data_IF_213170337907
#
_entry.id   IF_213170337907
#
_cell.length_a   1.000
_cell.length_b   1.000
_cell.length_c   1.000
_cell.angle_alpha   90.00
_cell.angle_beta   90.00
_cell.angle_gamma   90.00
#
_symmetry.space_group_name_H-M   'P 1'
#
loop_
_entity.id
_entity.type
_entity.pdbx_description
1 polymer ?
#
# COMPACT_ATOMS: atom_id res chain seq x y z
N UNK A 1 -70.13 -26.62 37.86
CA UNK A 1 -70.58 -26.33 36.34
C UNK A 1 -69.45 -26.28 35.68
N UNK A 2 -69.89 -27.03 34.41
CA UNK A 2 -70.58 -27.49 33.54
C UNK A 2 -70.30 -26.23 32.31
N UNK A 3 -69.93 -26.45 31.48
CA UNK A 3 -69.83 -27.50 30.01
C UNK A 3 -69.62 -26.02 28.89
N UNK A 4 -68.68 -27.01 27.74
CA UNK A 4 -68.94 -27.00 26.48
C UNK A 4 -68.37 -25.29 25.96
N UNK A 5 -68.56 -25.30 24.13
CA UNK A 5 -67.58 -26.53 23.71
C UNK A 5 -67.78 -24.95 22.29
N UNK A 6 -66.89 -26.02 21.08
CA UNK A 6 -66.10 -25.25 19.91
C UNK A 6 -67.18 -24.89 19.06
N UNK A 7 -67.62 -23.78 18.06
CA UNK A 7 -67.82 -23.55 16.65
C UNK A 7 -66.78 -23.51 16.10
N UNK A 8 -66.84 -24.30 14.97
CA UNK A 8 -66.13 -24.39 13.67
C UNK A 8 -67.00 -23.61 12.37
N UNK A 9 -66.64 -22.88 11.17
CA UNK A 9 -67.14 -23.02 9.76
C UNK A 9 -67.86 -21.63 9.73
N UNK A 10 -67.59 -20.97 8.94
CA UNK A 10 -67.95 -19.59 7.74
C UNK A 10 -66.85 -19.37 7.04
N UNK A 11 -67.22 -20.07 5.68
CA UNK A 11 -66.12 -19.45 4.73
C UNK A 11 -66.91 -18.61 4.16
N UNK A 12 -66.22 -17.21 3.73
CA UNK A 12 -66.75 -16.28 2.85
C UNK A 12 -65.98 -15.32 2.47
N UNK A 13 -65.44 -15.97 1.15
CA UNK A 13 -64.60 -15.28 0.14
C UNK A 13 -64.94 -13.77 -0.22
N UNK A 14 -63.91 -12.64 0.12
CA UNK A 14 -64.07 -11.64 -0.72
C UNK A 14 -62.79 -10.85 -0.50
N UNK A 15 -61.75 -11.00 -1.82
CA UNK A 15 -60.83 -10.44 -2.25
C UNK A 15 -61.27 -9.30 -2.39
N UNK A 16 -60.12 -8.49 -2.72
CA UNK A 16 -59.94 -7.71 -3.49
C UNK A 16 -59.98 -6.09 -2.53
N UNK A 17 -59.12 -5.00 -2.52
CA UNK A 17 -58.23 -4.44 -3.00
C UNK A 17 -56.95 -3.40 -2.09
N UNK A 18 -55.86 -3.79 -1.76
CA UNK A 18 -54.68 -3.65 -0.69
C UNK A 18 -53.83 -3.42 -1.50
N UNK A 19 -52.98 -2.45 -2.13
CA UNK A 19 -52.23 -1.94 -3.42
C UNK A 19 -50.71 -2.59 -2.44
N UNK A 20 -50.53 -3.39 -2.42
CA UNK A 20 -48.66 -4.32 -1.77
C UNK A 20 -48.27 -3.54 -2.77
N UNK A 21 -47.71 -2.45 -2.21
CA UNK A 21 -46.76 -1.06 -3.26
C UNK A 21 -45.44 -2.28 -2.74
N UNK A 22 -44.73 -2.95 -3.99
CA UNK A 22 -43.80 -3.66 -4.27
C UNK A 22 -42.76 -2.44 -3.70
N UNK A 23 -42.05 -2.37 -2.55
CA UNK A 23 -41.16 -2.09 -2.51
C UNK A 23 -40.07 -2.66 -3.49
N UNK A 24 -39.91 -2.54 -4.13
CA UNK A 24 -38.68 -3.01 -4.71
C UNK A 24 -37.49 -2.41 -4.34
N UNK A 25 -36.87 -3.50 -3.62
CA UNK A 25 -35.40 -3.68 -2.54
C UNK A 25 -34.27 -3.21 -4.21
N UNK A 26 -34.21 -2.33 -4.26
CA UNK A 26 -33.26 -2.03 -5.51
C UNK A 26 -32.14 -2.51 -4.55
N UNK A 27 -31.72 -4.16 -4.41
CA UNK A 27 -30.08 -4.80 -4.27
C UNK A 27 -29.46 -3.84 -4.60
N UNK A 28 -28.34 -3.13 -4.15
CA UNK A 28 -27.56 -2.24 -4.80
C UNK A 28 -26.41 -3.55 -5.58
N UNK A 29 -26.62 -3.17 -6.71
CA UNK A 29 -25.67 -4.06 -7.78
C UNK A 29 -24.16 -4.29 -7.34
N UNK A 30 -23.73 -5.39 -7.20
CA UNK A 30 -21.88 -5.58 -6.53
C UNK A 30 -21.15 -4.77 -7.15
N UNK A 31 -21.20 -3.70 -6.54
CA UNK A 31 -19.90 -2.63 -7.68
C UNK A 31 -18.11 -3.40 -6.99
N UNK A 32 -17.77 -3.60 -8.09
CA UNK A 32 -15.93 -4.28 -7.47
C UNK A 32 -15.68 -2.86 -6.47
N UNK A 33 -15.25 -3.86 -5.36
CA UNK A 33 -14.45 -3.04 -4.13
C UNK A 33 -13.59 -2.79 -4.75
N UNK A 34 -13.03 -1.84 -4.69
CA UNK A 34 -11.42 -1.17 -5.01
C UNK A 34 -10.08 -1.88 -4.08
N UNK A 35 -9.50 -2.86 -5.20
CA UNK A 35 -8.39 -3.87 -4.75
C UNK A 35 -7.80 -2.94 -3.91
N UNK A 36 -7.38 -3.30 -2.95
CA UNK A 36 -6.06 -2.59 -2.22
C UNK A 36 -4.79 -2.32 -2.63
N UNK A 37 -4.35 -1.62 -2.32
CA UNK A 37 -3.18 -1.24 -2.61
C UNK A 37 -1.87 -1.56 -2.00
N UNK A 38 -0.70 -1.66 -2.34
CA UNK A 38 0.58 -1.67 -1.49
C UNK A 38 0.58 -1.04 0.33
N UNK A 39 0.24 0.32 -0.52
CA UNK A 39 0.39 1.37 0.53
C UNK A 39 -1.08 1.13 2.09
N UNK A 40 -1.79 0.34 1.38
CA UNK A 40 -3.36 -0.15 2.34
C UNK A 40 -2.32 -1.41 3.02
N UNK A 41 -1.96 -2.24 2.68
CA UNK A 41 -1.54 -3.44 3.37
C UNK A 41 0.20 -3.19 3.96
N UNK A 42 0.84 -2.19 3.74
CA UNK A 42 2.06 -2.01 5.13
C UNK A 42 1.57 -1.73 6.39
N UNK A 43 0.87 -0.83 6.15
CA UNK A 43 0.14 -0.06 7.98
C UNK A 43 -0.49 -1.83 8.74
N UNK A 44 -1.00 -2.27 8.18
CA UNK A 44 -1.38 -3.97 8.54
C UNK A 44 0.16 -4.71 9.39
N UNK A 45 0.80 -4.59 8.68
CA UNK A 45 1.85 -5.07 9.04
C UNK A 45 2.67 -4.62 9.78
N UNK A 46 2.61 -3.10 10.09
CA UNK A 46 3.19 -2.14 11.17
C UNK A 46 3.88 -1.18 10.37
N UNK A 47 4.89 -1.37 9.36
CA UNK A 47 5.24 -0.62 8.13
C UNK A 47 4.73 0.72 8.01
N UNK A 48 5.49 1.62 7.56
CA UNK A 48 4.98 2.95 6.95
C UNK A 48 4.72 2.89 6.03
N UNK A 49 3.57 3.68 5.15
CA UNK A 49 2.95 3.55 3.81
C UNK A 49 3.79 4.10 2.80
N UNK A 50 4.28 5.37 3.26
CA UNK A 50 5.36 5.78 2.32
C UNK A 50 7.41 5.10 2.23
N UNK A 51 7.45 4.10 2.51
CA UNK A 51 8.28 3.29 2.27
C UNK A 51 8.32 3.16 0.30
N UNK A 52 7.56 2.74 -0.53
CA UNK A 52 7.52 2.83 -1.65
C UNK A 52 7.18 4.33 -2.17
N UNK A 53 7.69 4.55 -3.45
CA UNK A 53 7.50 6.07 -4.18
C UNK A 53 6.05 5.32 -4.74
N UNK A 54 5.42 6.94 -5.29
CA UNK A 54 3.88 6.72 -6.01
C UNK A 54 4.16 6.26 -7.66
N UNK A 55 4.98 5.61 -7.72
CA UNK A 55 5.09 5.02 -8.79
C UNK A 55 5.22 3.59 -9.16
N UNK A 56 4.45 2.86 -7.82
CA UNK A 56 4.03 1.48 -7.92
C UNK A 56 2.52 1.26 -9.11
N UNK A 57 2.50 0.00 -9.95
CA UNK A 57 1.31 0.36 -10.63
C UNK A 57 0.87 -1.29 -10.56
N UNK A 58 1.66 -2.38 -9.71
CA UNK A 58 1.04 -3.43 -9.26
C UNK A 58 1.60 -3.78 -8.13
N UNK A 59 1.61 -4.98 -7.04
CA UNK A 59 2.21 -5.86 -6.30
C UNK A 59 1.42 -7.28 -5.87
N UNK A 60 2.17 -7.72 -5.98
CA UNK A 60 1.74 -9.70 -5.57
C UNK A 60 2.15 -9.69 -4.08
N UNK A 61 1.21 -10.07 -2.93
CA UNK A 61 1.82 -10.89 -2.13
C UNK A 61 1.02 -12.18 -1.84
N UNK A 62 2.01 -13.18 -1.14
CA UNK A 62 1.42 -14.20 -1.11
C UNK A 62 0.89 -14.85 0.46
N UNK A 63 0.62 -15.81 0.84
CA UNK A 63 0.17 -16.16 1.95
C UNK A 63 1.68 -16.48 3.12
N UNK A 64 2.90 -16.91 2.42
CA UNK A 64 3.96 -17.17 3.26
C UNK A 64 4.62 -15.56 3.26
N UNK A 65 4.34 -14.75 3.15
CA UNK A 65 4.74 -13.07 3.02
C UNK A 65 5.44 -12.73 2.41
N UNK A 66 6.18 -13.61 0.82
CA UNK A 66 6.77 -12.99 -0.22
C UNK A 66 6.32 -12.33 -0.82
N UNK A 67 6.55 -11.21 -1.35
CA UNK A 67 5.88 -10.50 -2.34
C UNK A 67 6.78 -9.52 -3.50
N UNK A 68 6.34 -9.17 -4.39
CA UNK A 68 6.57 -8.13 -5.40
C UNK A 68 5.95 -7.10 -6.10
N UNK A 69 6.48 -6.19 -5.99
CA UNK A 69 6.16 -4.54 -6.10
C UNK A 69 6.88 -4.39 -7.95
N UNK A 70 5.88 -4.08 -8.35
CA UNK A 70 6.43 -3.33 -9.94
C UNK A 70 5.83 -2.27 -9.69
N UNK A 71 7.13 -1.27 -10.39
CA UNK A 71 6.84 0.09 -10.40
C UNK A 71 6.91 0.54 -12.05
N UNK A 72 5.83 1.57 -12.82
CA UNK A 72 5.97 2.00 -14.09
C UNK A 72 7.49 2.35 -14.78
N UNK A 73 8.63 2.76 -13.96
CA UNK A 73 9.96 3.07 -14.25
C UNK A 73 10.88 2.62 -12.90
N UNK A 74 11.90 2.78 -13.21
CA UNK A 74 12.90 2.88 -12.20
C UNK A 74 12.68 3.73 -10.97
N UNK A 75 13.27 4.07 -10.15
CA UNK A 75 12.93 5.76 -9.48
C UNK A 75 13.88 5.57 -8.41
N UNK A 76 13.87 6.87 -8.36
CA UNK A 76 14.31 8.16 -7.46
C UNK A 76 14.31 8.45 -6.11
N UNK A 77 14.12 8.39 -4.89
CA UNK A 77 13.43 9.15 -4.18
C UNK A 77 15.07 10.05 -2.88
N UNK A 78 14.63 11.38 -2.89
CA UNK A 78 15.46 11.65 -1.82
C UNK A 78 14.91 11.65 -0.72
N UNK A 79 15.09 10.87 0.69
CA UNK A 79 15.26 10.96 2.03
C UNK A 79 16.29 11.75 2.91
N UNK A 80 16.87 10.86 3.76
CA UNK A 80 18.44 11.59 4.22
C UNK A 80 19.09 10.98 3.50
N UNK A 81 18.91 10.12 2.61
CA UNK A 81 19.62 9.47 1.46
C UNK A 81 19.15 9.50 0.24
N UNK A 82 19.58 9.12 -1.17
CA UNK A 82 19.21 9.49 -2.29
C UNK A 82 19.28 7.79 -2.38
N UNK A 83 17.86 7.04 -2.66
CA UNK A 83 17.58 5.83 -2.91
C UNK A 83 17.15 5.60 -4.03
N UNK A 84 17.63 4.36 -4.61
CA UNK A 84 17.09 3.87 -5.65
C UNK A 84 15.91 2.83 -5.51
N UNK A 85 14.84 2.84 -6.61
CA UNK A 85 13.87 1.21 -6.34
C UNK A 85 14.33 0.87 -7.90
N UNK A 86 14.59 -0.55 -8.44
CA UNK A 86 14.39 -0.56 -9.45
C UNK A 86 12.49 -1.02 -9.84
N UNK A 87 12.40 -1.09 -10.82
CA UNK A 87 11.15 -1.55 -11.60
C UNK A 87 10.50 -2.58 -10.69
N UNK A 88 11.45 -3.25 -10.65
CA UNK A 88 10.63 -4.61 -9.82
C UNK A 88 11.54 -5.02 -8.40
N UNK A 89 10.56 -4.62 -7.55
CA UNK A 89 11.16 -4.77 -5.77
C UNK A 89 10.74 -6.43 -5.67
N UNK A 90 11.73 -6.99 -4.71
CA UNK A 90 10.91 -8.14 -3.78
C UNK A 90 11.41 -8.52 -3.29
N UNK A 91 11.05 -9.04 -1.65
CA UNK A 91 11.11 -9.34 -0.46
C UNK A 91 10.18 -10.14 0.25
N UNK A 92 10.61 -10.51 1.39
CA UNK A 92 9.47 -11.03 2.20
C UNK A 92 9.09 -10.26 3.35
N UNK A 93 7.49 -9.93 3.58
CA UNK A 93 6.53 -8.91 4.50
C UNK A 93 6.73 -9.66 5.68
N UNK A 94 6.55 -9.13 6.64
CA UNK A 94 6.60 -9.63 8.29
C UNK A 94 5.99 -8.62 9.25
N UNK A 95 5.35 -8.97 10.12
CA UNK A 95 4.91 -7.74 11.22
C UNK A 95 6.59 -6.86 11.34
N UNK A 96 6.06 -6.00 11.21
CA UNK A 96 7.37 -5.08 11.89
C UNK A 96 8.40 -4.59 10.64
N UNK A 97 8.54 -5.73 9.41
CA UNK A 97 9.49 -5.96 8.52
C UNK A 97 9.67 -6.48 7.49
N UNK A 98 10.43 -6.09 6.52
CA UNK A 98 10.34 -6.70 5.33
C UNK A 98 12.17 -6.95 4.93
N UNK A 99 12.25 -8.45 4.68
CA UNK A 99 13.18 -9.04 4.69
C UNK A 99 13.95 -9.19 3.54
N UNK A 100 15.12 -9.87 3.20
CA UNK A 100 15.63 -10.35 1.83
C UNK A 100 15.27 -10.06 0.26
N UNK A 101 14.60 -8.50 0.75
CA UNK A 101 14.69 -7.20 0.18
C UNK A 101 15.69 -6.94 -1.31
N UNK A 102 15.18 -6.79 -2.52
CA UNK A 102 16.49 -6.73 -3.70
C UNK A 102 15.57 -5.80 -4.22
N UNK A 103 16.16 -4.94 -5.02
CA UNK A 103 15.50 -3.71 -6.07
C UNK A 103 15.86 -2.31 -5.25
N UNK A 104 16.15 -2.60 -3.78
CA UNK A 104 15.82 -1.47 -3.40
C UNK A 104 17.85 -1.07 -2.77
N UNK A 105 18.68 0.31 -3.55
CA UNK A 105 19.73 0.52 -3.43
C UNK A 105 19.75 1.53 -2.56
N UNK A 106 20.83 2.23 -2.15
CA UNK A 106 21.34 3.51 -1.23
C UNK A 106 22.77 3.68 -1.77
N UNK A 107 22.87 5.10 -2.28
CA UNK A 107 23.67 5.91 -2.28
C UNK A 107 24.57 6.56 -1.06
N UNK A 108 25.88 5.76 -0.68
CA UNK A 108 26.53 6.37 0.03
C UNK A 108 27.97 6.54 -0.49
N UNK A 109 28.42 7.62 -0.09
CA UNK A 109 30.18 7.97 -0.19
C UNK A 109 30.39 7.25 -1.56
N UNK A 110 29.27 7.82 -2.78
CA UNK A 110 29.74 7.77 -4.23
C UNK A 110 29.76 6.18 -4.38
N UNK A 111 28.87 5.24 -3.84
CA UNK A 111 29.06 4.29 -3.83
C UNK A 111 27.41 3.47 -4.23
N UNK A 112 26.48 2.49 -4.78
CA UNK A 112 25.57 2.33 -4.29
C UNK A 112 25.13 0.90 -3.48
N UNK A 113 24.61 0.67 -2.50
CA UNK A 113 24.49 -0.34 -2.04
C UNK A 113 23.56 -0.97 -1.78
N UNK A 114 23.02 -2.25 -1.58
CA UNK A 114 22.09 -3.31 -1.53
C UNK A 114 21.05 -2.23 0.07
N UNK A 115 20.04 -2.26 0.02
CA UNK A 115 19.05 -2.69 1.30
C UNK A 115 18.53 -4.48 1.21
N UNK A 116 19.30 -4.98 2.10
CA UNK A 116 18.57 -6.22 2.51
C UNK A 116 17.55 -6.31 3.31
N UNK A 117 17.13 -5.68 4.01
CA UNK A 117 15.80 -5.49 5.65
C UNK A 117 15.48 -4.19 5.27
N UNK A 118 14.09 -3.81 5.82
CA UNK A 118 13.37 -2.43 6.17
C UNK A 118 12.80 -2.86 7.30
N UNK A 119 12.67 -2.48 8.78
CA UNK A 119 12.28 -2.96 9.48
C UNK A 119 11.70 -1.38 10.78
N UNK A 120 10.99 -1.45 11.80
CA UNK A 120 10.42 -0.79 12.52
C UNK A 120 10.49 -1.44 13.85
N UNK A 121 10.56 -0.93 15.46
CA UNK A 121 10.50 -1.12 16.61
C UNK A 121 8.79 -1.56 16.74
N UNK A 122 9.01 -2.56 17.92
CA UNK A 122 7.60 -3.12 17.93
C UNK A 122 7.18 -2.89 19.88
N UNK A 123 6.68 -2.01 20.02
CA UNK A 123 5.33 -1.11 19.06
C UNK A 123 6.10 0.20 18.44
N UNK A 124 5.30 0.15 17.24
CA UNK A 124 6.10 1.51 16.67
C UNK A 124 6.50 2.82 16.88
N UNK A 125 8.12 2.88 17.14
CA UNK A 125 8.07 3.87 17.23
C UNK A 125 8.60 5.02 16.51
N UNK A 126 9.19 5.93 16.62
CA UNK A 126 9.36 7.24 15.71
C UNK A 126 10.83 6.89 14.46
N UNK A 127 11.12 5.77 14.56
CA UNK A 127 12.13 5.23 13.89
C UNK A 127 11.78 4.04 12.57
N UNK A 128 12.90 4.13 11.54
CA UNK A 128 12.48 3.33 10.55
C UNK A 128 14.54 2.78 10.20
N UNK A 129 14.73 1.83 9.81
CA UNK A 129 15.81 1.17 10.33
C UNK A 129 15.79 0.24 8.77
N UNK A 130 17.25 0.67 8.17
CA UNK A 130 17.17 0.30 6.94
C UNK A 130 18.93 -0.62 6.95
N UNK A 131 18.58 -1.82 6.53
CA UNK A 131 20.07 -2.84 6.67
C UNK A 131 20.76 -2.87 5.46
N UNK A 132 22.42 -2.02 5.43
CA UNK A 132 22.71 -1.65 4.47
C UNK A 132 23.92 -2.76 4.11
N UNK A 133 23.49 -3.82 3.44
CA UNK A 133 25.19 -5.29 3.81
C UNK A 133 24.85 -5.38 5.46
N UNK A 134 25.51 -4.99 5.93
CA UNK A 134 25.87 -5.56 7.20
C UNK A 134 26.04 -4.42 8.59
N UNK A 135 25.42 -3.34 7.65
CA UNK A 135 25.19 -1.88 8.33
C UNK A 135 23.67 -1.56 8.63
N UNK A 136 23.44 -1.37 10.12
CA UNK A 136 21.82 -0.93 10.27
C UNK A 136 21.90 0.95 9.95
N UNK A 137 20.93 1.60 9.43
CA UNK A 137 20.95 2.59 9.82
C UNK A 137 19.61 3.35 10.04
N UNK A 138 19.57 4.04 11.18
CA UNK A 138 18.16 4.66 12.22
C UNK A 138 17.83 5.86 10.74
N UNK A 139 16.48 5.65 10.66
CA UNK A 139 15.88 7.16 9.86
C UNK A 139 14.89 7.77 10.58
N UNK A 140 14.27 8.63 10.55
CA UNK A 140 12.84 9.31 10.92
C UNK A 140 12.02 8.77 10.35
N UNK A 141 11.01 8.59 10.89
CA UNK A 141 9.72 7.77 10.47
C UNK A 141 8.58 8.49 10.08
N UNK A 142 8.81 10.17 10.06
CA UNK A 142 8.19 11.11 9.41
C UNK A 142 9.03 11.21 8.22
N UNK A 143 9.85 11.03 7.47
CA UNK A 143 10.23 10.62 6.37
C UNK A 143 9.35 9.46 5.53
N UNK A 144 8.67 8.64 6.02
CA UNK A 144 7.91 7.94 4.93
C UNK A 144 6.28 8.01 5.88
N UNK A 145 5.80 8.79 6.02
CA UNK A 145 4.52 8.93 6.32
C UNK A 145 3.94 9.36 5.49
N UNK A 146 4.21 9.97 4.40
CA UNK A 146 3.67 10.27 2.80
C UNK A 146 4.55 10.10 2.21
N UNK A 147 3.66 9.47 1.00
CA UNK A 147 4.11 8.98 -0.42
C UNK A 147 4.64 10.10 -1.26
N UNK A 148 5.90 9.53 -1.71
CA UNK A 148 6.83 10.01 -2.25
C UNK A 148 6.84 10.16 -3.69
N UNK A 149 7.33 11.52 -4.83
CA UNK A 149 6.79 10.84 -5.71
C UNK A 149 8.56 11.27 -6.60
N UNK A 150 8.60 10.32 -7.58
CA UNK A 150 9.97 10.00 -8.16
C UNK A 150 10.99 11.62 -8.68
N UNK A 151 11.94 11.82 -8.21
CA UNK A 151 12.83 12.48 -8.90
C UNK A 151 12.59 12.84 -10.59
N UNK A 152 12.14 13.66 -10.80
CA UNK A 152 12.00 13.73 -12.51
C UNK A 152 13.40 13.90 -12.69
N UNK A 153 13.41 12.76 -13.93
CA UNK A 153 15.07 12.53 -14.51
C UNK A 153 15.74 14.52 -15.10
N UNK A 154 14.80 15.65 -15.40
CA UNK A 154 15.20 16.63 -15.50
C UNK A 154 15.85 17.54 -14.35
N UNK A 155 15.65 17.09 -12.75
CA UNK A 155 16.74 17.24 -11.86
C UNK A 155 17.85 16.88 -11.43
N UNK A 156 17.77 15.48 -11.81
CA UNK A 156 19.24 14.61 -11.83
C UNK A 156 20.54 15.21 -12.71
N UNK A 157 20.62 15.54 -13.43
CA UNK A 157 21.32 16.09 -14.57
C UNK A 157 21.58 17.20 -13.89
N UNK A 158 20.97 18.17 -13.16
CA UNK A 158 21.18 19.20 -13.09
C UNK A 158 22.06 19.62 -11.44
N UNK A 159 22.31 18.46 -10.71
CA UNK A 159 22.88 18.36 -9.74
C UNK A 159 24.51 17.67 -9.53
N UNK A 160 24.32 17.37 -10.91
CA UNK A 160 25.91 17.02 -11.36
C UNK A 160 26.44 17.44 -12.73
N UNK A 161 26.14 18.80 -12.49
CA UNK A 161 26.45 19.45 -14.15
C UNK A 161 27.43 20.91 -13.98
N UNK A 162 28.24 20.42 -13.58
CA UNK A 162 29.33 21.45 -13.57
C UNK A 162 29.21 21.57 -14.69
N UNK A 163 29.09 22.96 -14.81
CA UNK A 163 29.71 24.13 -16.03
C UNK A 163 29.59 23.63 -17.40
N UNK A 164 28.36 23.84 -18.31
CA UNK A 164 28.78 23.68 -19.85
C UNK A 164 27.23 24.70 -20.18
N UNK A 165 27.25 26.13 -20.12
CA UNK A 165 27.02 26.68 -21.01
C UNK A 165 26.52 28.34 -20.77
N UNK A 166 28.37 28.71 -21.16
CA UNK A 166 28.55 30.46 -21.50
C UNK A 166 29.26 30.70 -22.79
N UNK A 167 29.70 29.56 -23.27
CA UNK A 167 29.85 29.83 -25.14
C UNK A 167 29.06 29.47 -25.52
N UNK A 168 28.17 30.31 -26.19
CA UNK A 168 27.61 30.31 -27.24
C UNK A 168 26.60 32.01 -27.76
N UNK A 169 27.85 33.37 -27.08
CA UNK A 169 27.30 34.62 -27.82
C UNK A 169 28.56 34.89 -28.09
#
# INVERSE_FOLDING_TARGET
MASNSRFHLGISLLFILTPFTLSFILSPSPQPEPKPTIYDILPDFGLPRGIFPDTVESFNLDKDGNFEVFLKTPCYVEFEYLVYYAEKISGKLSIGSMTELKGIEVKRFFFWFNVNEIRVDLPPSDSVYFQIGFVNKKLDVNQFETIHSCMNNGIWLSSCGGSLRQVLQ
#
